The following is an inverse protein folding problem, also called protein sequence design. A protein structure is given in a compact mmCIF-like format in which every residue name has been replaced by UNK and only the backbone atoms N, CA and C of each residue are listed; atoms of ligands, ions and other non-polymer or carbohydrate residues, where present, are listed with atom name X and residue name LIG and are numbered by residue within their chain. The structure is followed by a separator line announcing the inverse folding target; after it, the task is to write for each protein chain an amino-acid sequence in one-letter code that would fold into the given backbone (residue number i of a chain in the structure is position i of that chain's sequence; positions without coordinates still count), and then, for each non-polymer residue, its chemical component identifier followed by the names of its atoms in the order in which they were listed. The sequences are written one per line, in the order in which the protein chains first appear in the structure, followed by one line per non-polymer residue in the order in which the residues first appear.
data_IF_655897245358
#
_entry.id   IF_655897245358
#
_cell.length_a   1.000
_cell.length_b   1.000
_cell.length_c   1.000
_cell.angle_alpha   90.00
_cell.angle_beta   90.00
_cell.angle_gamma   90.00
#
_symmetry.space_group_name_H-M   'P 1'
#
loop_
_entity.id
_entity.type
_entity.pdbx_description
1 polymer ?
#
# COMPACT_ATOMS: atom_id res chain seq x y z
N UNK A 1 -22.91 -0.42 -47.71
CA UNK A 1 -23.39 -1.47 -47.16
C UNK A 1 -21.81 -2.29 -46.76
N UNK A 2 -20.64 -2.08 -46.66
CA UNK A 2 -19.61 -3.12 -47.27
C UNK A 2 -19.07 -2.94 -45.55
N UNK A 3 -19.25 -2.00 -45.02
CA UNK A 3 -18.76 -1.65 -43.55
C UNK A 3 -19.65 -2.27 -42.20
N UNK A 4 -21.22 -2.67 -42.44
CA UNK A 4 -22.22 -3.09 -41.57
C UNK A 4 -21.87 -4.17 -41.43
N UNK A 5 -21.25 -5.12 -42.45
CA UNK A 5 -21.10 -6.82 -42.87
C UNK A 5 -19.98 -7.24 -41.42
N UNK A 6 -18.66 -5.95 -41.67
CA UNK A 6 -17.61 -6.67 -40.71
C UNK A 6 -18.17 -6.77 -39.44
N UNK A 7 -18.56 -5.88 -39.14
CA UNK A 7 -18.60 -5.91 -37.70
C UNK A 7 -20.01 -7.07 -37.13
N UNK A 8 -20.46 -7.57 -37.73
CA UNK A 8 -21.33 -8.42 -37.39
C UNK A 8 -20.44 -10.12 -37.40
N UNK A 9 -19.79 -10.08 -38.24
CA UNK A 9 -18.64 -11.13 -38.21
C UNK A 9 -17.60 -11.67 -37.19
N UNK A 10 -17.21 -10.39 -36.39
CA UNK A 10 -16.64 -9.91 -34.97
C UNK A 10 -17.06 -10.27 -33.66
N UNK A 11 -18.45 -10.30 -34.01
CA UNK A 11 -19.24 -10.14 -32.63
C UNK A 11 -19.75 -12.07 -32.48
N UNK A 12 -19.34 -12.46 -33.69
CA UNK A 12 -20.18 -14.27 -33.64
C UNK A 12 -18.86 -15.01 -33.12
N UNK A 13 -17.45 -14.58 -33.17
CA UNK A 13 -16.34 -15.27 -32.74
C UNK A 13 -16.09 -15.62 -31.36
N UNK A 14 -17.11 -14.68 -30.42
CA UNK A 14 -16.58 -14.36 -29.37
C UNK A 14 -17.60 -15.68 -28.34
N UNK A 15 -18.52 -16.10 -29.37
CA UNK A 15 -19.93 -17.13 -28.32
C UNK A 15 -19.22 -19.14 -28.28
N UNK A 16 -18.01 -18.95 -29.03
CA UNK A 16 -17.84 -20.26 -29.28
C UNK A 16 -16.77 -20.65 -28.52
N UNK A 17 -16.42 -20.28 -27.39
CA UNK A 17 -15.05 -20.36 -26.72
C UNK A 17 -15.60 -20.65 -25.28
N UNK A 18 -16.79 -20.57 -24.74
CA UNK A 18 -17.46 -21.34 -23.31
C UNK A 18 -17.54 -22.96 -23.29
N UNK A 19 -17.56 -23.15 -24.35
CA UNK A 19 -18.67 -24.82 -24.62
C UNK A 19 -17.11 -25.72 -24.67
N UNK A 20 -15.72 -25.97 -23.24
CA UNK A 20 -15.28 -26.91 -23.36
C UNK A 20 -15.18 -27.42 -22.01
N UNK A 21 -15.87 -27.39 -20.98
CA UNK A 21 -14.91 -28.72 -19.72
C UNK A 21 -16.82 -29.03 -18.73
N UNK A 22 -17.20 -30.22 -19.88
CA UNK A 22 -18.49 -30.95 -19.32
C UNK A 22 -18.43 -32.44 -19.68
N UNK A 23 -18.16 -33.37 -19.16
CA UNK A 23 -18.00 -34.77 -19.40
C UNK A 23 -17.51 -35.71 -18.74
N UNK A 24 -18.13 -36.47 -17.50
CA UNK A 24 -19.17 -37.50 -17.97
C UNK A 24 -18.73 -38.25 -16.71
N UNK A 25 -19.67 -38.94 -16.07
CA UNK A 25 -19.81 -40.22 -15.28
C UNK A 25 -20.28 -40.44 -14.17
N UNK A 26 -21.51 -40.90 -13.92
CA UNK A 26 -22.21 -41.61 -13.50
C UNK A 26 -21.95 -42.04 -12.49
N UNK A 27 -23.05 -42.47 -11.24
CA UNK A 27 -23.14 -43.15 -10.48
C UNK A 27 -23.06 -43.19 -8.70
N UNK A 28 -24.46 -43.04 -8.37
CA UNK A 28 -24.83 -43.70 -6.89
C UNK A 28 -24.41 -43.56 -5.59
N UNK A 29 -25.66 -42.85 -4.34
CA UNK A 29 -26.19 -42.78 -3.50
C UNK A 29 -25.89 -42.69 -2.53
N UNK A 30 -26.38 -41.64 -1.16
CA UNK A 30 -26.21 -42.32 -0.19
C UNK A 30 -26.22 -39.96 0.36
N UNK A 31 -27.54 -40.38 1.56
CA UNK A 31 -27.76 -39.04 1.84
C UNK A 31 -26.62 -38.91 2.97
N UNK A 32 -26.94 -37.47 3.19
CA UNK A 32 -26.05 -36.91 4.92
C UNK A 32 -26.24 -35.83 4.80
N UNK A 33 -27.19 -35.01 5.63
CA UNK A 33 -26.74 -33.87 6.26
C UNK A 33 -25.60 -33.12 6.49
N UNK A 34 -25.39 -32.43 6.11
CA UNK A 34 -23.87 -31.82 7.10
C UNK A 34 -23.69 -30.25 6.40
N UNK A 35 -24.35 -29.65 7.45
CA UNK A 35 -23.93 -28.26 7.77
C UNK A 35 -22.52 -27.69 7.32
N UNK A 36 -22.11 -27.38 6.09
CA UNK A 36 -21.08 -27.00 5.52
C UNK A 36 -20.73 -25.27 6.19
N UNK A 37 -19.87 -25.26 7.36
CA UNK A 37 -19.05 -24.27 7.73
C UNK A 37 -18.12 -23.77 7.11
N UNK A 38 -18.26 -22.90 6.33
CA UNK A 38 -17.39 -22.28 5.44
C UNK A 38 -16.21 -22.17 6.65
N UNK A 39 -15.41 -23.14 6.39
CA UNK A 39 -13.85 -22.73 6.73
C UNK A 39 -12.80 -21.66 5.88
N UNK A 40 -13.10 -20.71 6.34
CA UNK A 40 -12.39 -19.39 5.53
C UNK A 40 -11.05 -20.07 6.15
N UNK A 41 -10.40 -19.77 5.20
CA UNK A 41 -8.65 -20.68 5.46
C UNK A 41 -8.26 -19.20 5.55
N UNK A 42 -8.28 -18.72 7.11
CA UNK A 42 -7.03 -17.76 7.19
C UNK A 42 -5.87 -18.38 7.33
N UNK A 43 -4.98 -18.09 6.49
CA UNK A 43 -3.62 -18.08 6.17
C UNK A 43 -3.04 -17.73 7.23
N UNK A 44 -2.42 -18.63 8.39
CA UNK A 44 -1.99 -18.05 9.07
C UNK A 44 -0.64 -17.67 8.70
N UNK A 45 -0.72 -16.65 8.60
CA UNK A 45 0.69 -15.83 8.83
C UNK A 45 1.28 -16.55 9.67
N UNK A 46 2.60 -16.26 9.55
CA UNK A 46 3.67 -16.61 10.65
C UNK A 46 3.67 -15.14 11.81
N UNK A 47 2.98 -15.74 12.65
CA UNK A 47 3.02 -14.32 13.78
C UNK A 47 4.38 -13.30 14.18
N UNK A 48 5.55 -13.94 13.63
CA UNK A 48 6.79 -13.20 13.44
C UNK A 48 7.14 -12.58 12.48
N UNK A 49 6.67 -12.68 11.30
CA UNK A 49 6.94 -12.33 10.12
C UNK A 49 6.09 -11.03 9.77
N UNK A 50 7.05 -9.96 9.75
CA UNK A 50 6.30 -8.69 8.81
C UNK A 50 6.91 -8.21 7.53
N UNK A 51 5.78 -7.87 6.58
CA UNK A 51 6.00 -7.49 5.20
C UNK A 51 5.91 -6.18 4.75
N UNK A 52 6.68 -5.49 4.74
CA UNK A 52 6.51 -3.68 4.59
C UNK A 52 6.94 -3.43 3.03
N UNK A 53 6.30 -2.41 2.67
CA UNK A 53 6.87 -1.53 0.80
C UNK A 53 7.10 -0.35 1.59
N UNK A 54 8.34 -0.46 0.86
CA UNK A 54 9.00 1.18 0.82
C UNK A 54 10.05 1.52 -0.58
N UNK A 55 10.70 2.45 -0.72
CA UNK A 55 11.24 2.85 -1.82
C UNK A 55 12.82 3.55 -1.55
N UNK A 56 13.26 3.93 -0.65
CA UNK A 56 14.50 4.54 -0.49
C UNK A 56 15.58 3.76 0.18
N UNK A 57 16.37 3.14 -0.48
CA UNK A 57 17.30 1.70 0.02
C UNK A 57 18.08 2.87 0.93
N UNK A 58 18.78 3.94 0.93
CA UNK A 58 19.72 5.11 1.79
C UNK A 58 18.48 5.51 2.72
N UNK A 59 17.52 5.45 2.76
CA UNK A 59 16.90 6.40 3.58
C UNK A 59 15.32 5.47 4.28
N UNK A 60 14.32 5.03 4.24
CA UNK A 60 13.66 4.45 4.59
C UNK A 60 13.42 2.75 4.98
N UNK A 61 14.05 2.37 3.62
CA UNK A 61 14.36 1.04 3.83
C UNK A 61 15.70 0.86 5.12
N UNK A 62 16.75 1.51 4.62
CA UNK A 62 17.40 1.11 5.73
C UNK A 62 17.50 1.71 7.13
N UNK A 63 16.39 2.92 7.37
CA UNK A 63 15.60 2.90 8.95
C UNK A 63 14.65 1.87 9.40
N UNK A 64 14.00 0.76 8.43
CA UNK A 64 13.33 0.33 8.74
C UNK A 64 13.92 -1.27 9.33
N UNK A 65 15.09 -1.22 8.46
CA UNK A 65 15.72 -2.68 8.65
C UNK A 65 16.53 -2.57 10.22
N UNK A 66 17.13 -1.38 10.28
CA UNK A 66 17.39 -1.17 11.68
C UNK A 66 16.82 -0.99 12.72
N UNK A 67 15.25 -0.67 12.39
CA UNK A 67 14.62 -0.99 13.47
C UNK A 67 14.72 -2.35 14.06
N UNK A 68 14.18 -3.10 12.69
CA UNK A 68 13.91 -4.27 12.63
C UNK A 68 15.23 -5.63 13.63
N UNK A 69 16.40 -5.14 13.46
CA UNK A 69 17.63 -5.33 14.60
C UNK A 69 17.47 -5.05 15.68
N UNK A 70 16.96 -3.83 15.87
CA UNK A 70 16.76 -3.56 17.22
C UNK A 70 15.67 -4.43 17.75
N UNK A 71 14.55 -4.54 17.02
CA UNK A 71 13.36 -5.40 17.47
C UNK A 71 14.07 -6.70 17.90
N UNK A 72 14.85 -7.42 17.21
CA UNK A 72 15.39 -8.81 17.15
C UNK A 72 15.83 -9.12 18.33
N UNK A 73 16.54 -8.48 19.38
CA UNK A 73 17.06 -8.42 20.21
C UNK A 73 16.28 -9.05 21.52
N UNK A 74 15.24 -8.61 21.50
CA UNK A 74 14.20 -8.82 22.05
C UNK A 74 13.32 -10.29 22.03
N UNK A 75 13.13 -10.10 20.66
CA UNK A 75 12.01 -10.50 19.79
C UNK A 75 13.32 -11.47 18.37
N UNK A 76 13.90 -12.67 19.24
CA UNK A 76 14.89 -13.03 18.25
C UNK A 76 14.41 -14.09 17.10
N UNK A 77 12.94 -14.24 17.12
CA UNK A 77 12.06 -15.20 15.90
C UNK A 77 11.55 -14.32 15.32
N UNK A 78 11.44 -13.20 15.44
CA UNK A 78 11.01 -11.95 14.42
C UNK A 78 11.65 -12.01 12.87
N UNK A 79 11.09 -11.87 12.14
CA UNK A 79 11.39 -11.81 10.48
C UNK A 79 11.04 -10.35 10.25
N UNK A 80 11.89 -9.88 9.19
CA UNK A 80 11.11 -8.28 8.29
C UNK A 80 11.43 -9.13 6.94
N UNK A 81 10.58 -9.09 6.06
CA UNK A 81 10.52 -8.83 4.62
C UNK A 81 10.64 -7.37 3.79
N UNK A 82 11.38 -6.24 3.65
CA UNK A 82 11.10 -5.50 3.32
C UNK A 82 11.01 -5.71 1.48
N UNK A 83 9.71 -5.11 0.92
CA UNK A 83 9.58 -5.16 -0.51
C UNK A 83 10.09 -3.96 -1.16
N UNK A 84 10.85 -3.63 -2.36
CA UNK A 84 10.86 -2.45 -2.47
C UNK A 84 9.78 -1.66 -3.62
N UNK A 85 9.17 -1.06 -3.19
CA UNK A 85 7.96 -0.91 -4.18
C UNK A 85 7.65 0.71 -4.39
N UNK A 86 7.94 1.26 -5.58
CA UNK A 86 7.83 2.89 -5.98
C UNK A 86 6.87 3.46 -4.66
N UNK A 87 6.34 4.34 -4.42
CA UNK A 87 5.31 5.31 -3.95
C UNK A 87 4.11 5.40 -4.92
N UNK A 88 4.15 5.34 -6.22
CA UNK A 88 3.52 5.38 -7.03
C UNK A 88 2.55 3.74 -7.08
N UNK A 89 3.60 3.17 -6.87
CA UNK A 89 3.19 1.54 -6.92
C UNK A 89 2.38 1.07 -5.75
N UNK A 90 2.55 1.68 -4.99
CA UNK A 90 2.09 1.32 -3.20
C UNK A 90 0.40 1.56 -3.82
N UNK A 91 0.59 2.53 -4.20
CA UNK A 91 -1.03 3.76 -4.36
C UNK A 91 -1.75 2.78 -5.35
N UNK A 92 -1.14 2.70 -6.43
CA UNK A 92 -1.79 1.74 -7.39
C UNK A 92 -2.25 0.08 -6.85
N UNK A 93 -1.37 -0.37 -6.53
CA UNK A 93 -1.38 -1.79 -5.87
C UNK A 93 -2.56 -1.50 -4.94
N UNK A 94 -2.41 -0.55 -3.60
CA UNK A 94 -3.80 -0.54 -2.68
C UNK A 94 -4.76 -0.15 -3.49
N UNK A 95 -4.72 0.76 -4.20
CA UNK A 95 -6.30 1.03 -5.07
C UNK A 95 -7.02 -0.07 -6.10
N UNK A 96 -6.42 -1.03 -6.54
CA UNK A 96 -6.59 -2.25 -6.93
C UNK A 96 -7.13 -3.34 -6.02
N UNK A 97 -6.05 -3.64 -5.27
CA UNK A 97 -6.78 -4.45 -3.66
C UNK A 97 -7.91 -3.81 -2.99
N UNK A 98 -8.16 -2.14 -2.72
CA UNK A 98 -9.40 -1.90 -2.42
C UNK A 98 -10.63 -2.03 -3.38
N UNK A 99 -10.57 -2.06 -4.67
CA UNK A 99 -11.46 -1.93 -5.27
C UNK A 99 -11.66 -3.44 -6.14
N UNK A 100 -11.20 -4.22 -5.63
CA UNK A 100 -11.48 -5.73 -5.01
C UNK A 100 -12.12 -6.68 -4.46
N UNK A 101 -12.17 -5.74 -2.94
CA UNK A 101 -12.14 -5.86 -1.86
C UNK A 101 -11.48 -7.41 -1.39
N UNK A 102 -10.27 -7.05 -1.74
CA UNK A 102 -9.49 -8.14 -1.66
C UNK A 102 -7.94 -7.74 -1.42
N UNK A 103 -7.44 -7.47 0.19
CA UNK A 103 -6.74 -6.81 0.77
C UNK A 103 -5.45 -7.94 0.94
N UNK A 104 -5.76 -9.62 0.35
CA UNK A 104 -4.87 -10.72 0.92
C UNK A 104 -3.31 -10.40 0.23
N UNK A 105 -3.33 -9.50 -0.67
CA UNK A 105 -1.79 -9.11 -1.47
C UNK A 105 -0.97 -8.00 -1.30
N UNK A 106 -1.45 -7.45 0.05
CA UNK A 106 -1.18 -6.29 0.75
C UNK A 106 -0.06 -6.51 1.83
N UNK A 107 0.89 -5.55 2.05
CA UNK A 107 2.16 -5.99 2.90
C UNK A 107 1.14 -5.65 4.59
N UNK A 108 1.82 -5.96 5.04
CA UNK A 108 1.38 -5.57 6.78
C UNK A 108 1.72 -4.21 6.61
N UNK A 109 2.72 -3.97 6.55
CA UNK A 109 2.90 -2.29 6.41
C UNK A 109 3.30 -1.42 5.06
N UNK A 110 2.29 -0.40 4.89
CA UNK A 110 3.05 0.35 3.60
C UNK A 110 3.36 1.73 4.06
N UNK A 111 4.38 2.13 3.25
CA UNK A 111 4.91 3.46 3.38
C UNK A 111 4.20 4.17 2.66
N UNK A 112 3.64 5.73 3.10
CA UNK A 112 2.76 6.83 2.64
C UNK A 112 3.36 7.66 2.85
N UNK A 113 3.05 8.74 1.46
CA UNK A 113 3.38 9.78 1.32
C UNK A 113 2.44 10.68 2.07
N UNK A 114 2.50 11.49 2.57
CA UNK A 114 1.50 12.75 4.07
C UNK A 114 0.31 13.10 3.12
N UNK A 115 1.06 13.85 1.63
CA UNK A 115 0.04 14.67 0.76
C UNK A 115 -0.76 13.58 0.21
N UNK A 116 -0.91 12.32 -0.27
CA UNK A 116 -1.95 11.23 -0.48
C UNK A 116 -2.34 10.15 0.68
N UNK A 117 -2.23 9.95 1.73
CA UNK A 117 -2.42 9.21 2.54
C UNK A 117 -4.06 9.56 3.13
N UNK A 118 -4.01 10.77 3.47
CA UNK A 118 -5.95 11.17 4.11
C UNK A 118 -6.72 11.11 2.63
N UNK A 119 -6.61 10.92 1.43
CA UNK A 119 -7.06 10.70 0.39
C UNK A 119 -7.38 8.97 0.57
N UNK A 120 -6.61 8.13 0.78
CA UNK A 120 -6.88 6.65 1.10
C UNK A 120 -7.45 6.25 2.31
N UNK A 121 -7.43 7.30 2.83
CA UNK A 121 -8.02 6.86 4.72
C UNK A 121 -9.69 6.83 4.63
N UNK A 122 -9.65 8.00 3.54
CA UNK A 122 -11.35 8.22 3.36
C UNK A 122 -11.80 7.38 2.67
N UNK A 123 -10.71 6.95 1.18
CA UNK A 123 -11.59 5.87 -0.24
C UNK A 123 -11.99 4.57 0.37
N UNK A 124 -10.96 4.35 1.11
CA UNK A 124 -10.59 2.72 1.78
C UNK A 124 -10.54 2.42 2.85
N UNK A 125 -11.54 3.47 4.31
CA UNK A 125 -10.87 2.98 5.47
C UNK A 125 -10.98 1.52 6.22
N UNK A 126 -11.30 0.45 5.29
CA UNK A 126 -11.18 -0.85 5.37
C UNK A 126 -9.68 -1.75 5.42
N UNK A 127 -8.94 -0.71 4.64
CA UNK A 127 -7.56 -0.85 4.19
C UNK A 127 -6.77 -0.82 5.57
N UNK A 128 -7.34 -0.35 6.02
CA UNK A 128 -6.16 0.47 7.31
C UNK A 128 -6.90 -0.16 8.90
N UNK A 129 -5.73 -0.22 9.76
CA UNK A 129 -6.01 -0.80 11.17
C UNK A 129 -6.35 0.31 11.92
N UNK A 130 -7.18 0.76 12.88
CA UNK A 130 -7.38 2.05 13.80
C UNK A 130 -6.09 1.51 14.87
N UNK A 131 -4.99 2.01 15.26
CA UNK A 131 -4.08 2.31 16.16
C UNK A 131 -3.88 3.15 17.19
N UNK A 132 -5.10 3.49 17.19
CA UNK A 132 -5.42 4.44 18.25
C UNK A 132 -4.85 4.10 19.69
N UNK A 133 -5.62 2.58 20.17
CA UNK A 133 -5.17 2.30 21.76
C UNK A 133 -4.03 1.17 21.72
N UNK A 134 -3.15 1.25 20.63
CA UNK A 134 -2.33 -0.39 20.48
C UNK A 134 -0.83 0.35 21.31
N UNK A 135 -1.03 1.13 22.62
CA UNK A 135 0.22 1.04 23.44
C UNK A 135 0.85 1.97 22.27
N UNK A 136 0.78 2.89 21.26
CA UNK A 136 1.79 3.47 21.25
C UNK A 136 1.61 5.03 21.61
N UNK A 137 2.89 5.81 22.46
CA UNK A 137 2.72 7.24 23.38
C UNK A 137 2.87 8.01 21.64
N UNK A 138 1.24 8.29 21.41
CA UNK A 138 1.39 9.58 20.16
C UNK A 138 1.86 10.79 20.66
N UNK A 139 2.26 11.43 21.90
CA UNK A 139 3.00 12.52 22.23
C UNK A 139 4.17 12.59 22.08
N UNK A 140 4.77 11.32 21.67
CA UNK A 140 6.34 11.43 20.72
C UNK A 140 6.06 12.07 19.56
N UNK A 141 5.33 12.47 19.04
CA UNK A 141 4.65 12.92 17.26
C UNK A 141 4.15 14.14 17.47
N UNK A 142 5.00 15.30 16.09
CA UNK A 142 4.59 16.40 16.18
C UNK A 142 2.73 16.03 15.94
N UNK A 143 2.35 16.90 16.17
CA UNK A 143 0.58 16.98 15.79
C UNK A 143 0.27 17.30 14.78
N UNK A 144 1.08 18.17 14.09
CA UNK A 144 1.14 17.93 12.50
C UNK A 144 0.65 16.76 11.54
N UNK A 145 1.74 15.96 11.76
CA UNK A 145 2.59 15.05 11.73
C UNK A 145 1.22 13.57 11.61
N UNK A 146 0.92 13.94 12.88
CA UNK A 146 0.03 12.96 13.09
C UNK A 146 -1.55 12.92 12.60
N UNK A 147 -1.72 14.62 12.63
CA UNK A 147 -2.79 15.28 11.41
C UNK A 147 -3.27 14.24 9.95
N UNK A 148 -1.66 14.16 9.23
CA UNK A 148 -2.29 13.57 7.85
C UNK A 148 -2.55 11.96 7.96
N UNK A 149 -2.09 11.37 9.22
CA UNK A 149 -2.92 9.74 9.53
C UNK A 149 -3.91 9.47 10.35
N UNK A 150 -4.96 11.14 10.50
CA UNK A 150 -5.60 10.70 11.47
C UNK A 150 -7.25 10.86 10.76
N UNK A 151 -8.25 10.42 11.18
CA UNK A 151 -9.53 10.75 10.38
C UNK A 151 -10.39 10.40 11.76
N UNK A 152 -11.23 11.47 11.95
CA UNK A 152 -12.56 11.22 13.09
C UNK A 152 -12.23 10.62 14.87
N UNK A 153 -10.71 11.67 14.74
CA UNK A 153 -9.85 11.64 16.20
C UNK A 153 -8.92 9.78 16.49
N UNK A 154 -9.30 8.87 15.32
CA UNK A 154 -8.78 7.85 15.29
C UNK A 154 -7.60 7.87 14.29
N UNK A 155 -5.94 7.10 14.90
CA UNK A 155 -4.78 6.83 14.28
C UNK A 155 -4.82 5.55 13.49
N UNK A 156 -4.59 6.09 11.94
CA UNK A 156 -3.98 5.14 11.17
C UNK A 156 -2.95 5.00 10.54
N UNK A 157 -1.97 5.57 10.99
CA UNK A 157 -0.65 5.75 10.63
C UNK A 157 0.40 6.04 11.58
N UNK A 158 1.10 5.38 11.69
CA UNK A 158 2.28 6.04 12.52
C UNK A 158 3.28 7.10 11.44
N UNK A 159 3.67 8.18 12.62
CA UNK A 159 4.73 8.99 11.74
C UNK A 159 6.19 8.40 11.45
N UNK A 160 6.58 8.18 10.19
CA UNK A 160 7.88 8.00 9.89
C UNK A 160 9.11 8.89 10.27
N UNK A 161 8.76 10.02 9.44
CA UNK A 161 9.82 10.91 9.17
C UNK A 161 9.37 12.45 9.18
N UNK A 162 10.30 13.51 9.84
CA UNK A 162 9.41 14.81 9.77
C UNK A 162 10.68 15.90 8.56
N UNK A 163 10.28 16.16 7.27
CA UNK A 163 11.68 16.67 6.44
C UNK A 163 11.15 17.69 6.50
N UNK A 164 12.27 18.89 6.26
CA UNK A 164 11.88 20.02 5.94
C UNK A 164 12.26 20.41 4.09
N UNK A 165 11.10 21.27 3.75
CA UNK A 165 11.50 22.27 2.56
C UNK A 165 12.18 23.11 2.41
N UNK A 166 13.74 22.85 1.80
CA UNK A 166 14.79 23.66 1.57
C UNK A 166 15.18 24.37 0.53
N UNK A 167 15.37 25.49 0.01
CA UNK A 167 16.08 26.00 -1.68
C UNK A 167 17.35 26.14 -1.21
N UNK A 168 18.22 25.19 -2.55
CA UNK A 168 19.24 25.44 -2.70
C UNK A 168 19.86 25.91 -3.78
N UNK A 169 20.91 26.85 -3.74
CA UNK A 169 21.49 27.55 -4.77
C UNK A 169 23.22 27.27 -5.28
N UNK A 170 23.02 27.25 -6.26
CA UNK A 170 24.34 27.52 -6.87
C UNK A 170 25.36 29.05 -7.25
N UNK A 171 25.32 29.22 -5.86
CA UNK A 171 26.26 30.47 -5.70
C UNK A 171 26.96 31.24 -6.84
N UNK A 172 27.79 29.84 -7.10
CA UNK A 172 28.89 30.05 -8.58
C UNK A 172 28.37 30.18 -9.79
N UNK A 173 26.97 29.86 -10.47
CA UNK A 173 26.22 30.15 -11.40
C UNK A 173 25.81 31.57 -11.03
N UNK A 174 24.94 31.97 -9.99
CA UNK A 174 24.10 33.34 -9.98
C UNK A 174 25.55 34.26 -9.87
N UNK A 175 26.99 34.03 -9.58
CA UNK A 175 27.81 35.20 -9.67
C UNK A 175 28.17 35.18 -11.02
N UNK A 176 28.17 34.27 -11.68
CA UNK A 176 28.16 34.37 -13.18
C UNK A 176 27.47 34.84 -13.82
N UNK A 177 26.22 35.13 -13.28
CA UNK A 177 25.11 35.69 -13.82
C UNK A 177 24.64 37.35 -13.17
N UNK A 178 26.00 37.47 -12.17
CA UNK A 178 26.17 38.90 -12.50
C UNK A 178 24.61 39.23 -10.40
N UNK A 179 24.47 38.33 -9.99
CA UNK A 179 23.59 37.93 -8.90
C UNK A 179 24.33 37.15 -8.07
N UNK A 180 23.74 37.91 -6.48
CA UNK A 180 23.83 37.00 -5.08
C UNK A 180 22.95 36.69 -4.25
N UNK A 181 23.02 35.89 -3.49
CA UNK A 181 21.95 35.39 -2.52
C UNK A 181 21.19 36.46 -2.02
N UNK A 182 21.45 38.04 -1.34
CA UNK A 182 20.86 38.31 -1.24
C UNK A 182 19.78 39.35 -2.16
N UNK A 183 20.29 39.14 -3.42
CA UNK A 183 19.02 39.40 -4.76
C UNK A 183 18.09 38.39 -5.15
N UNK A 184 17.88 37.47 -4.01
CA UNK A 184 16.69 36.42 -4.04
C UNK A 184 16.08 36.42 -2.96
N UNK A 185 15.66 37.68 -2.24
CA UNK A 185 15.32 37.94 -1.26
C UNK A 185 13.49 37.71 -0.99
N UNK A 186 12.74 38.21 -2.23
CA UNK A 186 11.49 38.09 -2.48
C UNK A 186 11.05 37.00 -3.41
N UNK A 187 11.25 36.00 -3.06
CA UNK A 187 10.88 34.48 -3.55
C UNK A 187 9.65 34.05 -2.58
N UNK A 188 8.11 34.62 -2.75
CA UNK A 188 7.06 34.71 -2.40
C UNK A 188 6.24 34.28 -3.21
#
# INVERSE_FOLDING_TARGET
MKKKMITALLASAMVLSLVACGGGGTDSNGGGDTSSSGSGTSSSSDSNKLTVWAWDQNFNIKAIETAAEQYKKDHPDFELEVVETSSDDCQTKLTTAANAGDYSTLPDIVLMQDNSYQKFLKSYPDAFTDLTDMGINWDDFGKLKQSYSMVDDKHYGVPFDNGAVIACYRTDILKEAGYTIDDLTDIT
#
